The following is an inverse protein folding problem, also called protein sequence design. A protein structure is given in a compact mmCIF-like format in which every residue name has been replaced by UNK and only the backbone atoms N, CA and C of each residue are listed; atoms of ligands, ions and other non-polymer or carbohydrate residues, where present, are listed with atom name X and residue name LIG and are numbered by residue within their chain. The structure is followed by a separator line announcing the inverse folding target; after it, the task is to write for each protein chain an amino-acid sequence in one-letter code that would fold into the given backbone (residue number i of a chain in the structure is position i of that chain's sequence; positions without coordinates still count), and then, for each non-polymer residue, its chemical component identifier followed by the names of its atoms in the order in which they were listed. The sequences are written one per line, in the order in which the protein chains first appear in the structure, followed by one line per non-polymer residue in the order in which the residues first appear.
data_IF_511915381015
#
_entry.id   IF_511915381015
#
_cell.length_a   1.000
_cell.length_b   1.000
_cell.length_c   1.000
_cell.angle_alpha   90.00
_cell.angle_beta   90.00
_cell.angle_gamma   90.00
#
_symmetry.space_group_name_H-M   'P 1'
#
loop_
_entity.id
_entity.type
_entity.pdbx_description
1 polymer ?
#
# COMPACT_ATOMS: atom_id res chain seq x y z
N UNK A 1 -9.23 -3.13 -0.87
CA UNK A 1 -8.68 -2.39 -2.34
C UNK A 1 -8.43 -1.23 -1.89
N UNK A 2 -7.09 -0.80 -2.76
CA UNK A 2 -6.94 0.36 -2.39
C UNK A 2 -7.33 1.45 -3.22
N UNK A 3 -8.38 2.53 -2.45
CA UNK A 3 -8.86 3.34 -3.56
C UNK A 3 -7.65 4.60 -3.89
N UNK A 4 -7.72 4.71 -5.25
CA UNK A 4 -7.10 6.40 -5.72
C UNK A 4 -7.98 7.64 -5.26
N UNK A 5 -7.31 8.39 -4.63
CA UNK A 5 -8.18 9.48 -3.82
C UNK A 5 -7.50 10.80 -5.47
N UNK A 6 -8.28 11.83 -5.99
CA UNK A 6 -8.16 12.21 -7.06
C UNK A 6 -8.48 14.06 -6.66
N UNK A 7 -7.78 14.84 -6.41
CA UNK A 7 -7.70 15.81 -5.83
C UNK A 7 -7.29 17.21 -7.26
N UNK A 8 -7.40 18.12 -6.86
CA UNK A 8 -7.31 19.12 -7.39
C UNK A 8 -6.69 20.78 -7.17
N UNK A 9 -5.91 21.57 -7.75
CA UNK A 9 -6.14 22.80 -6.90
C UNK A 9 -5.39 23.96 -8.75
N UNK A 10 -5.63 24.57 -8.25
CA UNK A 10 -5.96 25.96 -9.45
C UNK A 10 -4.17 26.79 -8.66
N UNK A 11 -2.80 26.85 -9.13
CA UNK A 11 -2.06 27.80 -8.65
C UNK A 11 -2.09 28.99 -9.74
N UNK A 12 -1.93 29.86 -9.13
CA UNK A 12 -1.74 31.71 -9.04
C UNK A 12 -0.25 31.69 -10.25
N UNK A 13 0.23 32.39 -10.81
CA UNK A 13 1.47 32.28 -11.91
C UNK A 13 2.53 32.28 -11.04
N UNK A 14 2.37 33.22 -9.90
CA UNK A 14 3.47 33.95 -9.26
C UNK A 14 3.85 32.59 -8.23
N UNK A 15 3.10 31.68 -7.86
CA UNK A 15 3.22 30.61 -6.97
C UNK A 15 3.60 29.82 -7.91
N UNK A 16 3.14 29.12 -8.88
CA UNK A 16 3.89 27.82 -9.75
C UNK A 16 5.09 28.12 -10.11
N UNK A 17 5.36 29.71 -10.43
CA UNK A 17 6.95 30.39 -10.63
C UNK A 17 7.76 30.17 -9.85
N UNK A 18 7.32 30.35 -8.74
CA UNK A 18 8.63 30.26 -7.10
C UNK A 18 8.64 28.81 -6.89
N UNK A 19 7.58 27.77 -7.08
CA UNK A 19 7.97 26.71 -6.91
C UNK A 19 8.42 25.72 -8.19
N UNK A 20 8.35 26.17 -8.97
CA UNK A 20 9.48 25.64 -9.76
C UNK A 20 10.39 26.19 -9.97
N UNK A 21 10.98 27.00 -9.97
CA UNK A 21 12.46 27.44 -9.32
C UNK A 21 13.48 26.30 -8.30
N UNK A 22 12.29 26.30 -7.54
CA UNK A 22 12.46 25.26 -6.41
C UNK A 22 13.11 23.77 -6.84
N UNK A 23 11.81 23.42 -7.23
CA UNK A 23 11.84 22.04 -8.09
C UNK A 23 12.87 21.92 -9.06
N UNK A 24 13.53 22.67 -9.63
CA UNK A 24 14.35 22.92 -10.61
C UNK A 24 15.48 22.62 -10.14
N UNK A 25 15.74 23.45 -8.60
CA UNK A 25 17.39 22.99 -7.77
C UNK A 25 17.25 21.51 -7.49
N UNK A 26 16.13 21.33 -7.00
CA UNK A 26 16.39 20.05 -6.42
C UNK A 26 16.30 18.76 -7.46
N UNK A 27 15.57 19.20 -8.49
CA UNK A 27 16.13 17.74 -9.75
C UNK A 27 17.53 18.12 -10.06
N UNK A 28 18.23 19.14 -10.12
CA UNK A 28 19.26 19.06 -10.74
C UNK A 28 20.73 18.94 -9.22
N UNK A 29 20.20 18.38 -8.53
CA UNK A 29 20.96 18.20 -7.03
C UNK A 29 21.33 16.78 -7.25
N UNK A 30 22.67 16.42 -7.13
CA UNK A 30 23.34 14.85 -6.98
C UNK A 30 23.03 14.14 -5.98
N UNK A 31 23.27 14.83 -5.07
CA UNK A 31 23.10 14.05 -3.59
C UNK A 31 21.72 14.15 -3.10
N UNK A 32 20.95 13.28 -2.58
CA UNK A 32 19.88 13.14 -1.65
C UNK A 32 18.96 14.02 -2.93
N UNK A 33 18.55 13.48 -3.63
CA UNK A 33 17.79 14.33 -5.13
C UNK A 33 16.46 13.74 -4.55
N UNK A 34 16.43 12.43 -4.34
CA UNK A 34 14.47 11.69 -3.74
C UNK A 34 14.44 12.55 -3.25
N UNK A 35 14.89 12.80 -1.60
CA UNK A 35 14.15 13.92 -0.51
C UNK A 35 14.50 15.12 -0.86
N UNK A 36 14.88 15.90 -1.58
CA UNK A 36 14.97 17.57 -2.40
C UNK A 36 13.88 17.29 -3.43
N UNK A 37 13.57 15.98 -3.85
CA UNK A 37 12.29 16.18 -5.03
C UNK A 37 10.55 15.91 -4.03
N UNK A 38 11.14 15.00 -2.79
CA UNK A 38 9.87 14.90 -1.92
C UNK A 38 9.75 16.04 -1.29
N UNK A 39 10.52 16.67 -0.51
CA UNK A 39 10.67 17.83 0.11
C UNK A 39 9.98 19.13 -1.05
N UNK A 40 10.13 19.22 -2.43
CA UNK A 40 9.51 20.19 -3.42
C UNK A 40 8.28 19.67 -3.33
N UNK A 41 7.84 18.66 -3.76
CA UNK A 41 6.47 18.38 -3.79
C UNK A 41 5.82 18.57 -1.92
N UNK A 42 6.13 18.46 -1.55
CA UNK A 42 5.75 18.63 -0.40
C UNK A 42 5.59 20.22 0.28
N UNK A 43 5.73 21.01 -0.64
CA UNK A 43 5.43 22.45 -0.64
C UNK A 43 4.14 22.91 -1.51
N UNK A 44 4.10 22.09 -2.44
CA UNK A 44 2.85 22.54 -3.45
C UNK A 44 1.78 21.91 -3.02
N UNK A 45 1.68 20.44 -2.57
CA UNK A 45 0.59 19.72 -2.22
C UNK A 45 -0.05 19.97 -1.19
N UNK A 46 -0.75 20.96 -1.06
CA UNK A 46 -1.57 21.65 0.09
C UNK A 46 -2.16 22.16 -0.56
N UNK A 47 -3.50 22.41 0.78
CA UNK A 47 -5.02 23.33 0.51
C UNK A 47 -5.45 22.35 -0.95
N UNK A 48 -5.57 21.16 -1.56
CA UNK A 48 -6.27 20.65 -2.77
C UNK A 48 -7.50 20.76 -2.22
N UNK A 49 -8.05 20.35 -3.34
CA UNK A 49 -9.91 20.40 -3.15
C UNK A 49 -10.08 18.71 -3.58
N UNK A 50 -10.72 17.65 -2.78
CA UNK A 50 -11.10 16.48 -3.32
C UNK A 50 -12.22 16.71 -3.95
N UNK A 51 -11.42 15.62 -5.58
CA UNK A 51 -12.41 15.49 -6.33
C UNK A 51 -13.42 14.34 -6.52
N UNK A 52 -13.15 13.46 -5.56
CA UNK A 52 -13.60 11.81 -6.14
C UNK A 52 -12.42 10.93 -5.22
N UNK A 53 -13.04 9.90 -5.28
CA UNK A 53 -12.06 8.44 -5.22
C UNK A 53 -12.55 7.10 -5.89
N UNK A 54 -11.22 6.39 -6.83
CA UNK A 54 -11.84 5.57 -7.95
C UNK A 54 -11.49 4.42 -6.98
N UNK A 55 -11.87 3.02 -7.45
CA UNK A 55 -11.62 1.92 -6.73
C UNK A 55 -11.81 0.73 -8.04
N UNK A 56 -10.63 0.18 -8.15
CA UNK A 56 -10.56 -0.71 -9.14
C UNK A 56 -10.18 -2.27 -8.51
N UNK A 57 -11.32 -2.95 -8.76
CA UNK A 57 -11.94 -4.25 -8.30
C UNK A 57 -11.07 -5.38 -9.05
N UNK A 58 -10.00 -5.99 -8.87
CA UNK A 58 -9.80 -7.32 -9.47
C UNK A 58 -10.73 -8.15 -9.32
N UNK A 59 -11.19 -8.86 -10.60
CA UNK A 59 -12.20 -9.95 -10.71
C UNK A 59 -11.79 -11.19 -10.31
N UNK A 60 -11.66 -11.58 -9.16
CA UNK A 60 -11.42 -13.45 -9.01
C UNK A 60 -12.38 -14.15 -9.63
N UNK A 61 -12.28 -15.32 -10.31
CA UNK A 61 -13.43 -15.92 -10.77
C UNK A 61 -13.54 -17.10 -10.25
N UNK A 62 -14.69 -17.79 -10.12
CA UNK A 62 -14.30 -18.87 -9.33
C UNK A 62 -13.30 -18.98 -7.69
N UNK A 63 -12.51 -18.75 -7.46
CA UNK A 63 -11.48 -18.46 -6.29
C UNK A 63 -12.55 -18.62 -4.87
N UNK A 64 -13.49 -17.68 -5.15
CA UNK A 64 -14.41 -17.71 -3.82
C UNK A 64 -15.49 -19.16 -3.05
N UNK A 65 -15.93 -19.68 -4.04
CA UNK A 65 -16.79 -20.94 -4.11
C UNK A 65 -15.59 -21.56 -3.58
N UNK A 66 -14.44 -22.45 -4.18
CA UNK A 66 -13.35 -23.01 -3.81
C UNK A 66 -13.12 -22.77 -2.15
N UNK A 67 -12.40 -21.33 -2.07
CA UNK A 67 -12.39 -21.23 -0.49
C UNK A 67 -13.47 -21.73 0.29
N UNK A 68 -14.59 -21.04 0.21
CA UNK A 68 -15.78 -21.52 0.65
C UNK A 68 -15.72 -22.75 1.05
N UNK A 69 -16.13 -24.14 0.05
CA UNK A 69 -16.14 -25.13 0.22
C UNK A 69 -15.12 -25.72 1.15
N UNK A 70 -13.37 -25.42 0.62
CA UNK A 70 -12.38 -25.98 1.48
C UNK A 70 -12.43 -25.69 2.80
N UNK A 71 -12.69 -24.40 3.38
CA UNK A 71 -13.32 -24.12 4.46
C UNK A 71 -14.35 -24.39 5.13
N UNK A 72 -15.46 -25.47 4.56
CA UNK A 72 -16.51 -26.29 5.17
C UNK A 72 -16.14 -27.43 5.42
N UNK A 73 -14.63 -27.71 4.29
CA UNK A 73 -14.91 -29.36 4.74
C UNK A 73 -13.61 -29.30 6.26
N UNK A 74 -13.61 -28.07 6.65
CA UNK A 74 -12.10 -28.02 7.98
C UNK A 74 -10.63 -27.89 7.40
N UNK A 75 -10.12 -27.67 6.05
CA UNK A 75 -9.19 -27.49 5.94
C UNK A 75 -8.44 -26.03 5.57
N UNK A 76 -7.35 -25.68 6.30
CA UNK A 76 -6.83 -24.82 6.71
C UNK A 76 -5.99 -23.93 5.54
N UNK A 77 -6.50 -22.43 4.94
CA UNK A 77 -5.80 -22.10 4.23
C UNK A 77 -4.85 -21.11 4.25
N UNK A 78 -4.02 -21.35 3.69
CA UNK A 78 -2.29 -20.30 4.06
C UNK A 78 -2.48 -19.50 2.56
N UNK A 79 -2.33 -18.17 2.86
CA UNK A 79 -2.10 -17.77 1.44
C UNK A 79 -0.28 -16.95 1.65
N UNK A 80 0.51 -17.39 0.70
CA UNK A 80 1.65 -16.91 0.61
C UNK A 80 1.94 -16.05 -0.53
N UNK A 81 1.95 -14.73 0.00
CA UNK A 81 2.51 -13.22 -1.19
C UNK A 81 3.47 -13.01 -1.52
N UNK A 82 4.25 -12.52 -1.65
CA UNK A 82 5.54 -11.30 -1.88
C UNK A 82 5.46 -10.01 -2.54
N UNK A 83 3.79 -9.93 -2.47
CA UNK A 83 3.17 -8.22 -2.79
C UNK A 83 3.18 -8.16 -1.51
N UNK A 84 2.94 -6.62 -1.87
CA UNK A 84 2.29 -5.76 -0.69
C UNK A 84 1.09 -6.03 0.28
N UNK A 85 1.42 -5.73 1.46
CA UNK A 85 0.55 -6.21 2.40
C UNK A 85 -0.94 -5.68 2.41
N UNK A 86 -0.87 -4.57 1.68
CA UNK A 86 -2.18 -3.87 1.93
C UNK A 86 -2.64 -4.78 0.87
N UNK A 87 -2.15 -5.24 -0.76
CA UNK A 87 -2.68 -5.98 -1.81
C UNK A 87 -2.50 -7.38 -1.31
N UNK A 88 -1.91 -7.89 -0.40
CA UNK A 88 -2.77 -9.18 0.22
C UNK A 88 -3.99 -9.18 1.05
N UNK A 89 -4.02 -8.89 2.07
CA UNK A 89 -5.11 -8.07 2.27
C UNK A 89 -6.37 -7.68 1.72
N UNK A 90 -6.28 -6.95 0.58
CA UNK A 90 -7.38 -6.79 -0.10
C UNK A 90 -7.60 -8.04 -0.98
N UNK A 91 -6.72 -8.86 -1.61
CA UNK A 91 -7.04 -10.19 -2.41
C UNK A 91 -7.83 -11.14 -0.95
N UNK A 92 -7.12 -10.98 -0.01
CA UNK A 92 -7.86 -12.25 1.50
C UNK A 92 -9.24 -11.87 1.19
N UNK A 93 -9.68 -10.61 1.33
CA UNK A 93 -11.40 -9.62 1.28
C UNK A 93 -11.80 -10.52 0.39
N UNK A 94 -11.08 -10.08 -0.90
CA UNK A 94 -11.54 -10.89 -2.35
C UNK A 94 -12.24 -11.75 -2.58
N UNK A 95 -11.64 -12.79 -2.20
CA UNK A 95 -11.78 -13.92 -2.32
C UNK A 95 -12.76 -14.89 -1.17
N UNK A 96 -13.03 -14.09 0.12
CA UNK A 96 -13.56 -14.07 1.37
C UNK A 96 -12.57 -15.32 1.84
N UNK A 97 -11.56 -15.08 2.05
CA UNK A 97 -10.47 -16.22 3.01
C UNK A 97 -10.77 -15.31 4.29
N UNK A 98 -11.01 -13.96 4.33
CA UNK A 98 -10.87 -12.66 5.25
C UNK A 98 -12.40 -12.43 4.98
N UNK A 99 -13.42 -12.96 6.43
CA UNK A 99 -14.65 -12.02 6.62
C UNK A 99 -14.59 -10.90 6.87
N UNK A 100 -15.49 -10.23 7.07
CA UNK A 100 -15.80 -9.20 7.53
C UNK A 100 -16.02 -8.75 9.16
N UNK A 101 -16.38 -9.88 10.27
CA UNK A 101 -16.59 -10.12 10.82
C UNK A 101 -15.02 -10.40 11.75
N UNK A 102 -14.23 -10.48 11.16
CA UNK A 102 -12.55 -11.38 11.62
C UNK A 102 -11.92 -10.37 11.86
N UNK A 103 -11.35 -10.61 13.06
CA UNK A 103 -10.20 -9.87 13.42
C UNK A 103 -8.85 -10.06 13.09
N UNK A 104 -8.12 -8.91 12.17
CA UNK A 104 -6.90 -9.25 11.33
C UNK A 104 -5.78 -8.78 12.76
N UNK A 105 -5.22 -9.60 12.86
CA UNK A 105 -3.66 -9.80 13.79
C UNK A 105 -2.79 -9.37 12.69
N UNK A 106 -1.85 -8.27 12.93
CA UNK A 106 -0.58 -8.06 12.09
C UNK A 106 0.91 -7.90 12.91
N UNK A 107 1.51 -8.87 12.45
CA UNK A 107 3.10 -8.97 13.19
C UNK A 107 3.74 -8.06 12.02
N UNK A 108 4.82 -7.49 13.16
CA UNK A 108 5.87 -6.93 12.60
C UNK A 108 7.14 -7.10 13.00
N UNK A 109 8.04 -7.42 12.51
CA UNK A 109 9.08 -7.28 13.47
C UNK A 109 10.42 -5.86 12.40
N UNK A 110 10.86 -5.40 13.32
CA UNK A 110 11.55 -4.44 13.08
C UNK A 110 12.90 -4.94 13.50
N UNK A 111 13.39 -5.51 14.04
CA UNK A 111 14.80 -6.20 14.41
C UNK A 111 14.92 -7.87 13.90
N UNK A 112 15.62 -8.15 13.44
CA UNK A 112 15.62 -9.57 13.36
C UNK A 112 16.10 -10.19 14.75
N UNK A 113 15.36 -10.94 15.44
CA UNK A 113 15.56 -11.04 16.74
C UNK A 113 16.50 -12.50 16.30
N UNK A 114 17.70 -13.26 16.74
CA UNK A 114 18.06 -14.00 17.21
C UNK A 114 17.23 -15.18 16.50
N UNK A 115 17.47 -16.01 15.66
CA UNK A 115 17.27 -17.08 15.01
C UNK A 115 17.92 -18.33 16.17
N UNK A 116 17.56 -18.42 17.02
CA UNK A 116 18.02 -19.84 17.84
C UNK A 116 18.09 -20.79 16.72
N UNK A 117 19.38 -20.99 17.33
CA UNK A 117 20.26 -22.35 16.42
C UNK A 117 19.30 -23.40 17.06
N UNK A 118 18.38 -24.23 16.04
CA UNK A 118 17.64 -25.31 15.56
C UNK A 118 18.58 -26.46 16.74
N UNK A 119 18.42 -26.17 18.38
CA UNK A 119 19.14 -27.60 18.92
C UNK A 119 18.51 -28.36 18.79
N UNK A 120 19.02 -29.78 18.11
CA UNK A 120 18.82 -31.24 18.68
C UNK A 120 17.70 -31.64 18.20
N UNK A 121 17.42 -32.85 17.42
CA UNK A 121 16.79 -34.01 17.39
C UNK A 121 17.67 -34.83 16.93
N UNK A 122 17.87 -35.28 18.64
CA UNK A 122 19.04 -36.91 18.62
C UNK A 122 18.19 -37.49 18.69
#
# INVERSE_FOLDING_TARGET
MLPKVSVHYVFPSTEYTQWAAIYQQAAATINWHSEALDHAAKLIEKDMFLLGATAIKEKLQGVPNAIHTLQEAGIKIWVLMGERQETAINIGISCQLIGESMDLVVIYEETAHERRPRSGWG
#
